data_IF_321803181158
#
_entry.id   IF_321803181158
#
_cell.length_a   1.000
_cell.length_b   1.000
_cell.length_c   1.000
_cell.angle_alpha   90.00
_cell.angle_beta   90.00
_cell.angle_gamma   90.00
#
_symmetry.space_group_name_H-M   'P 1'
#
loop_
_entity.id
_entity.type
_entity.pdbx_description
1 polymer ?
#
# COMPACT_ATOMS: atom_id res chain seq x y z
N UNK A 1 -3.10 -31.83 2.09
CA UNK A 1 -1.75 -30.52 1.85
C UNK A 1 -1.40 -30.06 0.53
N UNK A 2 -2.55 -29.42 -0.67
CA UNK A 2 -2.24 -28.69 -1.85
C UNK A 2 -3.56 -28.20 -2.42
N UNK A 3 -3.09 -26.75 -1.60
CA UNK A 3 -4.73 -26.12 -1.89
C UNK A 3 -4.02 -24.96 -2.36
N UNK A 4 -3.28 -24.82 -3.11
CA UNK A 4 -3.46 -23.35 -4.12
C UNK A 4 -4.41 -23.28 -4.95
N UNK A 5 -5.36 -23.46 -4.87
CA UNK A 5 -6.75 -23.23 -5.59
C UNK A 5 -6.57 -22.01 -6.56
N UNK A 6 -6.73 -22.35 -7.88
CA UNK A 6 -6.40 -21.16 -8.80
C UNK A 6 -6.98 -19.95 -8.75
N UNK A 7 -8.21 -19.95 -7.98
CA UNK A 7 -8.89 -18.59 -7.39
C UNK A 7 -7.99 -17.78 -6.55
N UNK A 8 -7.52 -18.71 -5.50
CA UNK A 8 -6.91 -18.27 -4.43
C UNK A 8 -5.46 -17.61 -5.02
N UNK A 9 -4.71 -17.67 -5.89
CA UNK A 9 -3.50 -17.53 -6.37
C UNK A 9 -3.98 -16.20 -7.26
N UNK A 10 -4.90 -16.46 -8.23
CA UNK A 10 -5.35 -15.02 -8.74
C UNK A 10 -6.16 -13.80 -7.90
N UNK A 11 -6.99 -13.88 -6.40
CA UNK A 11 -7.57 -13.04 -5.63
C UNK A 11 -6.22 -12.26 -5.27
N UNK A 12 -4.95 -13.18 -4.78
CA UNK A 12 -4.01 -12.84 -4.38
C UNK A 12 -3.36 -11.90 -5.60
N UNK A 13 -3.26 -12.10 -6.23
CA UNK A 13 -2.63 -11.09 -7.73
C UNK A 13 -3.07 -10.05 -7.57
N UNK A 14 -4.17 -9.80 -7.45
CA UNK A 14 -5.19 -8.71 -8.08
C UNK A 14 -4.68 -7.84 -6.69
N UNK A 15 -5.12 -8.42 -5.28
CA UNK A 15 -4.95 -7.95 -4.29
C UNK A 15 -3.52 -6.97 -4.13
N UNK A 16 -2.16 -7.66 -4.68
CA UNK A 16 -1.06 -7.29 -4.88
C UNK A 16 -0.80 -6.14 -5.93
N UNK A 17 -1.51 -6.02 -7.12
CA UNK A 17 -2.11 -5.37 -7.95
C UNK A 17 -2.53 -4.21 -7.36
N UNK A 18 -3.50 -4.35 -6.62
CA UNK A 18 -4.53 -3.56 -6.25
C UNK A 18 -3.34 -2.15 -5.29
N UNK A 19 -2.84 -3.11 -4.32
CA UNK A 19 -1.75 -2.38 -3.40
C UNK A 19 -0.59 -1.89 -4.13
N UNK A 20 -0.16 -2.19 -4.90
CA UNK A 20 0.91 -1.61 -5.72
C UNK A 20 0.27 -0.68 -6.65
N UNK A 21 -0.90 -0.40 -6.82
CA UNK A 21 -1.44 0.63 -8.07
C UNK A 21 -1.53 1.78 -6.64
N UNK A 22 -2.20 1.55 -5.44
CA UNK A 22 -2.41 2.61 -4.30
C UNK A 22 -0.96 3.09 -3.78
N UNK A 23 -0.24 2.12 -3.65
CA UNK A 23 1.60 2.86 -3.58
C UNK A 23 1.65 3.70 -4.50
N UNK A 24 1.71 3.74 -5.65
CA UNK A 24 1.47 4.27 -6.95
C UNK A 24 1.32 5.62 -6.89
N UNK A 25 -0.10 5.66 -6.87
CA UNK A 25 -0.76 7.02 -7.05
C UNK A 25 -0.46 7.79 -5.57
N UNK A 26 -0.08 7.36 -4.05
CA UNK A 26 -0.40 7.46 -2.63
C UNK A 26 1.35 8.30 -2.52
N UNK A 27 2.20 7.90 -3.36
CA UNK A 27 3.71 8.36 -3.10
C UNK A 27 3.77 9.55 -3.40
N UNK A 28 3.06 10.39 -4.42
CA UNK A 28 3.27 11.87 -4.87
C UNK A 28 2.62 12.52 -3.68
N UNK A 29 1.40 12.24 -3.26
CA UNK A 29 0.44 12.71 -2.48
C UNK A 29 1.53 13.04 -0.95
N UNK A 30 2.30 11.43 -0.64
CA UNK A 30 3.25 12.18 0.34
C UNK A 30 4.12 12.81 0.65
N UNK A 31 5.07 12.72 -0.42
CA UNK A 31 6.36 13.80 -0.61
C UNK A 31 5.94 14.93 -0.97
N UNK A 32 4.98 15.62 -1.86
CA UNK A 32 4.79 16.43 -2.59
C UNK A 32 5.07 17.96 -1.64
N UNK A 33 4.68 18.07 -0.26
CA UNK A 33 5.06 19.32 0.46
C UNK A 33 6.24 19.64 0.81
N UNK A 34 6.95 18.24 1.75
CA UNK A 34 8.85 17.83 1.62
C UNK A 34 9.71 18.49 0.82
N UNK A 35 9.30 17.91 -0.62
CA UNK A 35 10.19 18.06 -1.88
C UNK A 35 9.40 19.49 -2.16
N UNK A 36 8.94 20.00 -2.02
CA UNK A 36 8.55 21.31 -3.36
C UNK A 36 8.66 22.47 -1.90
N UNK A 37 8.86 22.42 -0.56
CA UNK A 37 9.64 23.52 0.41
C UNK A 37 11.05 23.02 0.33
N UNK A 38 11.59 21.99 -0.15
CA UNK A 38 13.19 21.62 0.07
C UNK A 38 13.88 21.58 1.43
N UNK A 39 12.68 20.70 1.59
CA UNK A 39 13.41 20.96 3.10
C UNK A 39 13.66 19.57 3.44
N UNK A 40 13.63 18.19 2.40
CA UNK A 40 14.16 17.28 2.22
C UNK A 40 14.70 17.00 1.14
N UNK A 41 16.00 16.30 0.91
CA UNK A 41 16.00 15.51 -0.77
C UNK A 41 15.33 14.99 -1.03
N UNK A 42 14.31 14.71 -2.47
CA UNK A 42 13.71 13.57 -3.55
C UNK A 42 14.10 12.02 -2.65
N UNK A 43 15.21 12.23 -2.52
CA UNK A 43 15.76 10.68 -2.17
C UNK A 43 15.20 10.31 -1.25
N UNK A 44 15.17 11.61 -0.28
CA UNK A 44 15.12 10.77 1.17
C UNK A 44 13.68 10.79 1.24
N UNK A 45 13.04 11.78 0.45
CA UNK A 45 11.63 11.78 0.68
C UNK A 45 10.82 10.50 0.44
N UNK A 46 11.89 9.74 -0.70
CA UNK A 46 11.12 8.72 -1.48
C UNK A 46 11.76 7.10 -0.39
N UNK A 47 12.64 7.33 0.35
CA UNK A 47 12.92 6.24 0.99
C UNK A 47 11.82 6.30 2.65
N UNK A 48 11.44 7.33 2.98
CA UNK A 48 10.30 7.71 3.72
C UNK A 48 9.15 7.44 3.41
N UNK A 49 8.60 7.64 2.17
CA UNK A 49 7.49 7.24 1.65
C UNK A 49 7.43 5.64 1.48
N UNK A 50 8.04 5.19 0.59
CA UNK A 50 8.40 3.49 0.69
C UNK A 50 8.36 3.06 2.09
N UNK A 51 9.14 3.20 3.10
CA UNK A 51 8.87 2.87 4.23
C UNK A 51 7.62 2.90 4.92
N UNK A 52 6.70 4.37 5.19
CA UNK A 52 5.56 4.76 5.52
C UNK A 52 4.91 3.99 4.56
N UNK A 53 4.44 3.69 3.47
CA UNK A 53 3.69 3.11 2.68
C UNK A 53 3.72 1.61 3.34
N UNK A 54 4.60 1.03 3.87
CA UNK A 54 4.48 -0.48 4.01
C UNK A 54 4.56 -0.28 5.79
N UNK A 55 4.41 0.60 6.27
CA UNK A 55 4.17 0.31 7.44
C UNK A 55 2.74 0.68 7.57
N UNK A 56 1.79 1.82 6.92
CA UNK A 56 0.97 1.97 6.75
C UNK A 56 -0.29 0.54 6.38
N UNK A 57 0.28 -0.40 5.27
CA UNK A 57 -0.15 -1.72 5.03
C UNK A 57 -0.47 -2.31 6.22
N UNK A 58 0.68 -2.70 7.04
CA UNK A 58 0.98 -3.37 7.69
C UNK A 58 0.19 -3.19 9.15
N UNK A 59 -0.43 -2.24 9.12
CA UNK A 59 -1.26 -1.69 9.96
C UNK A 59 -2.93 -1.80 9.86
N UNK A 60 -2.93 -2.33 8.98
CA UNK A 60 -4.56 -2.47 8.23
C UNK A 60 -5.54 -3.05 9.03
N UNK A 61 -5.48 -4.14 9.81
CA UNK A 61 -6.15 -5.25 10.37
C UNK A 61 -7.46 -4.57 10.98
N UNK A 62 -7.32 -3.17 11.12
CA UNK A 62 -9.07 -2.60 11.60
C UNK A 62 -9.30 -2.17 10.65
N UNK A 63 -9.16 -1.67 8.88
CA UNK A 63 -9.66 -1.27 7.98
C UNK A 63 -10.69 -3.13 6.71
N UNK A 64 -9.05 -3.52 7.21
CA UNK A 64 -9.50 -5.47 6.75
C UNK A 64 -10.87 -5.93 7.54
N UNK A 65 -11.02 -5.82 8.71
CA UNK A 65 -12.44 -6.13 9.57
C UNK A 65 -13.32 -5.46 9.31
N UNK A 66 -13.10 -4.07 8.86
CA UNK A 66 -14.74 -3.14 8.54
C UNK A 66 -15.03 -3.60 6.94
N UNK A 67 -14.26 -3.30 6.28
CA UNK A 67 -14.35 -4.07 4.74
C UNK A 67 -15.04 -5.56 4.69
N UNK A 68 -14.17 -6.01 5.13
CA UNK A 68 -14.98 -7.72 5.45
C UNK A 68 -15.93 -8.00 5.68
N UNK A 69 -16.55 -7.04 7.02
CA UNK A 69 -17.85 -6.79 7.69
C UNK A 69 -19.36 -6.01 6.21
N UNK A 70 -18.60 -5.60 5.77
CA UNK A 70 -19.29 -4.76 4.59
C UNK A 70 -19.88 -5.54 3.62
N UNK A 71 -19.16 -6.85 3.39
CA UNK A 71 -18.97 -7.46 1.96
C UNK A 71 -19.10 -9.00 2.09
N UNK A 72 -19.01 -9.29 3.78
CA UNK A 72 -19.43 -10.68 4.09
C UNK A 72 -21.26 -10.91 4.33
#
# INVERSE_FOLDING_TARGET
MNEFSFGLLLVLALVLAAEFVNGWTDAPNAIATVVSTRVISPATAFLMTAVLNILGAMSGTAVAATIGKAYA
#
